data_IF_647807861996
#
_entry.id   IF_647807861996
#
_cell.length_a   1.000
_cell.length_b   1.000
_cell.length_c   1.000
_cell.angle_alpha   90.00
_cell.angle_beta   90.00
_cell.angle_gamma   90.00
#
_symmetry.space_group_name_H-M   'P 1'
#
loop_
_entity.id
_entity.type
_entity.pdbx_description
1 polymer ?
#
# COMPACT_ATOMS: atom_id res chain seq x y z
N UNK A 1 -14.32 -15.30 77.49
CA UNK A 1 -14.61 -14.73 76.88
C UNK A 1 -13.29 -13.62 76.15
N UNK A 2 -12.08 -13.55 75.89
CA UNK A 2 -12.43 -13.72 74.26
C UNK A 2 -12.01 -12.58 74.18
N UNK A 3 -11.02 -12.22 73.16
CA UNK A 3 -10.58 -11.13 72.84
C UNK A 3 -9.27 -10.31 72.26
N UNK A 4 -8.78 -12.35 71.42
CA UNK A 4 -7.36 -12.29 70.69
C UNK A 4 -7.48 -11.48 69.39
N UNK A 5 -7.56 -10.14 69.57
CA UNK A 5 -7.21 -9.22 68.31
C UNK A 5 -6.28 -9.69 67.37
N UNK A 6 -6.55 -10.44 66.52
CA UNK A 6 -5.24 -10.77 65.45
C UNK A 6 -5.12 -9.86 64.47
N UNK A 7 -4.40 -9.21 64.52
CA UNK A 7 -3.97 -8.02 63.63
C UNK A 7 -3.85 -8.44 62.30
N UNK A 8 -4.61 -8.73 61.00
CA UNK A 8 -4.07 -9.48 60.18
C UNK A 8 -2.75 -8.44 59.53
N UNK A 9 -1.44 -8.28 59.79
CA UNK A 9 -0.64 -7.21 59.16
C UNK A 9 -0.43 -7.87 57.89
N UNK A 10 -1.68 -6.79 56.97
CA UNK A 10 -1.67 -7.35 55.47
C UNK A 10 -0.38 -6.55 54.54
N UNK A 11 0.78 -7.69 54.68
CA UNK A 11 1.85 -7.49 53.90
C UNK A 11 1.50 -6.99 52.32
N UNK A 12 1.27 -5.80 52.20
CA UNK A 12 1.21 -4.94 50.57
C UNK A 12 2.40 -5.90 49.90
N UNK A 13 2.34 -6.75 49.50
CA UNK A 13 3.84 -7.24 47.91
C UNK A 13 3.64 -6.28 47.32
N UNK A 14 4.47 -5.26 47.56
CA UNK A 14 5.62 -4.33 46.77
C UNK A 14 5.61 -5.87 45.58
N UNK A 15 4.94 -5.52 44.42
CA UNK A 15 5.27 -6.78 43.42
C UNK A 15 6.54 -5.88 43.08
N UNK A 16 7.97 -6.08 43.07
CA UNK A 16 8.64 -5.35 42.15
C UNK A 16 8.88 -5.68 41.15
N UNK A 17 9.05 -4.85 39.81
CA UNK A 17 8.96 -5.22 38.66
C UNK A 17 10.96 -5.55 38.25
N UNK A 18 10.92 -6.61 38.21
CA UNK A 18 12.52 -7.13 37.98
C UNK A 18 12.94 -6.62 36.85
N UNK A 19 14.29 -6.55 36.45
CA UNK A 19 14.52 -5.45 35.23
C UNK A 19 15.07 -6.74 34.18
N UNK A 20 15.12 -8.50 35.09
CA UNK A 20 14.98 -9.13 33.52
C UNK A 20 13.27 -9.34 33.22
N UNK A 21 12.07 -9.22 33.71
CA UNK A 21 11.19 -9.24 33.24
C UNK A 21 10.40 -7.94 32.26
N UNK A 22 11.53 -6.73 32.52
CA UNK A 22 11.60 -5.68 31.72
C UNK A 22 12.39 -6.10 30.52
N UNK A 23 13.22 -6.67 30.48
CA UNK A 23 13.71 -7.04 29.32
C UNK A 23 13.29 -7.85 28.61
N UNK A 24 12.74 -9.11 29.03
CA UNK A 24 11.86 -9.85 28.33
C UNK A 24 11.01 -9.57 27.66
N UNK A 25 10.10 -8.13 28.33
CA UNK A 25 8.95 -7.57 27.72
C UNK A 25 9.44 -6.55 26.54
N UNK A 26 10.41 -6.21 26.97
CA UNK A 26 11.01 -5.37 25.77
C UNK A 26 11.17 -6.54 24.45
N UNK A 27 12.03 -7.64 24.90
CA UNK A 27 12.31 -8.53 23.41
C UNK A 27 11.17 -8.45 23.21
N UNK A 28 10.24 -8.97 23.32
CA UNK A 28 8.85 -9.27 22.82
C UNK A 28 8.05 -8.23 22.10
N UNK A 29 7.78 -7.08 22.69
CA UNK A 29 7.65 -5.81 22.10
C UNK A 29 7.91 -5.66 20.72
N UNK A 30 9.78 -5.77 21.03
CA UNK A 30 10.42 -5.24 19.80
C UNK A 30 10.07 -6.93 18.30
N UNK A 31 9.85 -8.28 19.29
CA UNK A 31 9.54 -8.66 18.19
C UNK A 31 7.94 -8.50 17.20
N UNK A 32 7.75 -8.06 18.02
CA UNK A 32 5.64 -8.00 17.88
C UNK A 32 6.08 -6.83 16.77
N UNK A 33 6.39 -5.79 17.23
CA UNK A 33 6.69 -4.49 16.15
C UNK A 33 7.42 -4.48 14.95
N UNK A 34 8.21 -4.99 14.55
CA UNK A 34 8.76 -6.08 13.44
C UNK A 34 7.79 -6.65 12.32
N UNK A 35 6.80 -7.80 13.26
CA UNK A 35 6.02 -7.90 12.43
C UNK A 35 4.77 -7.39 12.20
N UNK A 36 4.56 -6.72 13.06
CA UNK A 36 3.38 -5.02 12.66
C UNK A 36 3.83 -5.05 11.20
N UNK A 37 4.88 -3.94 11.26
CA UNK A 37 5.08 -2.87 10.20
C UNK A 37 5.68 -3.69 9.31
N UNK A 38 6.14 -4.56 8.99
CA UNK A 38 6.15 -5.50 7.82
C UNK A 38 4.77 -5.86 7.07
N UNK A 39 4.05 -6.67 8.09
CA UNK A 39 2.33 -6.71 7.58
C UNK A 39 1.40 -5.26 7.21
N UNK A 40 2.07 -4.20 7.95
CA UNK A 40 1.58 -2.69 7.59
C UNK A 40 1.98 -2.48 5.60
N UNK A 41 3.35 -2.53 5.89
CA UNK A 41 3.94 -2.09 4.79
C UNK A 41 3.81 -3.06 3.56
N UNK A 42 3.43 -4.04 3.69
CA UNK A 42 2.80 -4.72 2.73
C UNK A 42 1.69 -4.54 1.85
N UNK A 43 0.63 -4.04 3.25
CA UNK A 43 -0.60 -3.74 2.72
C UNK A 43 -0.91 -2.87 2.57
N UNK A 44 -0.17 -1.23 2.76
CA UNK A 44 0.00 0.11 2.06
C UNK A 44 0.47 -0.55 0.69
N UNK A 45 1.49 -1.02 0.32
CA UNK A 45 2.04 -1.53 -1.27
C UNK A 45 0.76 -1.53 -2.29
N UNK A 46 0.16 -2.67 -1.55
CA UNK A 46 -0.85 -3.87 -2.04
C UNK A 46 -2.00 -2.51 -2.13
N UNK A 47 -2.12 -1.78 -1.63
CA UNK A 47 -3.27 -0.85 -1.39
C UNK A 47 -3.01 -0.01 -2.91
N UNK A 48 -1.49 0.34 -2.87
CA UNK A 48 -1.25 1.59 -3.58
C UNK A 48 -1.27 0.97 -5.50
N UNK A 49 -0.95 -0.55 -5.40
CA UNK A 49 -0.68 -1.42 -7.07
C UNK A 49 -2.68 -1.39 -7.14
N UNK A 50 -3.30 -1.27 -6.60
CA UNK A 50 -4.64 -1.56 -6.70
C UNK A 50 -5.20 -0.06 -6.96
N UNK A 51 -4.89 0.93 -5.91
CA UNK A 51 -4.99 2.50 -6.84
C UNK A 51 -4.82 2.58 -8.40
N UNK A 52 -3.42 2.09 -8.15
CA UNK A 52 -3.18 2.76 -9.55
C UNK A 52 -3.61 1.58 -10.75
N UNK A 53 -4.00 0.55 -10.61
CA UNK A 53 -4.85 -0.53 -11.36
C UNK A 53 -6.22 0.04 -11.69
N UNK A 54 -6.82 0.70 -10.57
CA UNK A 54 -8.11 1.31 -11.08
C UNK A 54 -8.22 2.51 -11.55
N UNK A 55 -7.14 3.00 -11.87
CA UNK A 55 -6.79 4.70 -12.04
C UNK A 55 -6.65 4.09 -13.45
N UNK A 56 -5.77 3.24 -13.91
CA UNK A 56 -5.45 2.76 -15.22
C UNK A 56 -6.71 1.81 -16.28
N UNK A 57 -7.78 1.13 -15.81
CA UNK A 57 -8.68 1.09 -15.92
C UNK A 57 -10.19 2.05 -16.44
N UNK A 58 -9.78 3.10 -15.39
CA UNK A 58 -10.66 4.28 -15.05
C UNK A 58 -10.31 5.09 -16.58
N UNK A 59 -9.03 5.17 -17.18
CA UNK A 59 -8.18 5.73 -17.82
C UNK A 59 -9.07 5.32 -19.33
N UNK A 60 -8.59 4.05 -19.26
CA UNK A 60 -9.09 2.92 -20.53
C UNK A 60 -10.38 3.12 -20.97
N UNK A 61 -11.61 3.57 -19.61
CA UNK A 61 -12.89 3.46 -20.24
C UNK A 61 -12.57 4.95 -20.67
N UNK A 62 -12.59 6.24 -20.44
CA UNK A 62 -12.29 7.59 -20.91
C UNK A 62 -12.13 7.60 -22.29
N UNK A 63 -10.41 6.88 -22.28
CA UNK A 63 -9.91 7.08 -23.76
C UNK A 63 -10.95 6.49 -24.74
N UNK A 64 -11.52 5.24 -24.15
CA UNK A 64 -12.65 4.40 -25.38
C UNK A 64 -13.63 5.33 -25.54
N UNK A 65 -14.47 6.12 -24.39
CA UNK A 65 -15.23 7.08 -25.03
C UNK A 65 -15.13 8.36 -25.40
N UNK A 66 -13.85 8.97 -25.31
CA UNK A 66 -13.52 10.01 -26.25
C UNK A 66 -13.11 9.51 -28.23
N UNK A 67 -12.38 8.52 -27.64
CA UNK A 67 -12.64 7.80 -29.39
C UNK A 67 -14.13 7.45 -30.30
N UNK A 68 -15.13 6.81 -29.58
CA UNK A 68 -16.18 6.61 -30.25
C UNK A 68 -16.48 8.29 -30.24
N UNK A 69 -17.00 8.94 -29.38
CA UNK A 69 -17.20 10.67 -29.85
C UNK A 69 -16.59 11.26 -30.82
N UNK A 70 -15.26 11.53 -30.95
CA UNK A 70 -14.53 12.25 -30.96
C UNK A 70 -13.57 11.58 -32.49
N UNK A 71 -13.39 10.49 -32.38
CA UNK A 71 -12.12 9.35 -33.35
C UNK A 71 -11.13 9.83 -32.10
N UNK A 72 -11.04 10.49 -31.46
CA UNK A 72 -9.56 10.68 -30.76
C UNK A 72 -9.18 10.52 -29.43
N UNK A 73 -8.52 10.37 -29.02
CA UNK A 73 -7.69 10.13 -27.87
C UNK A 73 -6.99 11.36 -27.48
N UNK A 74 -7.85 10.63 -25.73
CA UNK A 74 -7.39 12.30 -24.71
C UNK A 74 -5.99 12.37 -24.66
N UNK A 75 -4.95 13.89 -24.45
CA UNK A 75 -3.93 14.28 -23.77
C UNK A 75 -3.68 14.09 -22.50
N UNK A 76 -2.35 13.39 -22.05
CA UNK A 76 -2.43 13.03 -20.61
C UNK A 76 -2.88 14.25 -19.77
N UNK A 77 -2.88 15.70 -20.16
CA UNK A 77 -3.32 16.64 -19.47
C UNK A 77 -5.00 16.94 -19.70
N UNK A 78 -5.84 15.95 -20.30
CA UNK A 78 -7.30 16.31 -20.42
C UNK A 78 -7.71 15.12 -19.39
N UNK A 79 -7.05 14.27 -18.92
CA UNK A 79 -7.18 13.29 -17.87
C UNK A 79 -6.96 13.49 -16.47
N UNK A 80 -7.68 12.72 -16.02
CA UNK A 80 -8.16 13.16 -14.12
C UNK A 80 -6.80 12.90 -13.89
N UNK A 81 -5.76 14.07 -13.01
CA UNK A 81 -4.67 13.50 -12.28
C UNK A 81 -4.98 12.54 -11.00
N UNK A 82 -3.76 11.41 -11.28
CA UNK A 82 -3.29 10.92 -10.20
C UNK A 82 -3.14 11.21 -9.32
N UNK A 83 -3.68 11.25 -8.06
CA UNK A 83 -3.04 11.69 -7.10
C UNK A 83 -2.56 10.32 -6.06
N UNK A 84 -1.61 9.51 -6.97
CA UNK A 84 -1.24 8.44 -6.27
C UNK A 84 0.36 8.62 -5.37
N UNK A 85 0.12 8.36 -4.41
CA UNK A 85 1.49 8.31 -3.64
C UNK A 85 2.58 7.37 -3.81
N UNK A 86 3.68 7.47 -4.63
CA UNK A 86 4.62 6.47 -4.99
C UNK A 86 4.27 6.26 -6.37
N UNK A 87 3.84 6.75 -7.25
CA UNK A 87 2.91 6.33 -8.63
C UNK A 87 3.51 7.34 -9.16
N UNK A 88 4.13 6.97 -10.16
CA UNK A 88 3.86 8.35 -11.42
C UNK A 88 3.57 7.55 -12.80
N UNK A 89 2.60 8.12 -13.66
CA UNK A 89 1.92 8.31 -14.53
C UNK A 89 2.52 8.92 -15.73
N UNK A 90 2.75 8.43 -16.88
CA UNK A 90 3.19 8.66 -18.42
C UNK A 90 1.93 8.05 -19.30
N UNK A 91 2.13 8.97 -20.47
CA UNK A 91 0.98 8.76 -21.49
C UNK A 91 2.49 8.89 -22.62
N UNK A 92 2.43 7.29 -23.63
CA UNK A 92 3.36 7.72 -24.77
C UNK A 92 2.18 7.49 -25.76
N UNK A 93 2.25 8.15 -26.85
CA UNK A 93 1.43 8.24 -28.12
C UNK A 93 2.59 7.52 -29.16
N UNK A 94 1.78 5.97 -30.18
CA UNK A 94 2.47 6.11 -30.79
C UNK A 94 1.93 6.68 -32.42
N UNK A 95 3.19 6.78 -33.46
CA UNK A 95 3.22 7.08 -34.04
C UNK A 95 1.77 6.91 -35.05
N UNK A 96 1.31 5.48 -35.05
CA UNK A 96 0.03 4.35 -35.59
C UNK A 96 -1.23 5.24 -34.72
N UNK A 97 -1.03 6.18 -34.34
CA UNK A 97 -2.52 6.49 -33.48
C UNK A 97 -2.92 5.53 -32.15
N UNK A 98 -2.52 4.72 -31.51
CA UNK A 98 -2.43 3.75 -30.61
C UNK A 98 -1.79 4.59 -29.48
N UNK A 99 -2.29 4.58 -28.05
CA UNK A 99 -2.12 4.95 -26.96
C UNK A 99 -1.36 3.86 -25.66
N UNK A 100 -0.35 4.25 -25.17
CA UNK A 100 0.48 3.89 -24.50
C UNK A 100 0.13 4.05 -22.79
N UNK A 101 -0.30 3.91 -22.02
CA UNK A 101 -0.79 4.40 -20.52
C UNK A 101 0.39 3.78 -19.66
N UNK A 102 1.48 4.02 -19.13
CA UNK A 102 2.05 3.64 -18.24
C UNK A 102 2.21 4.05 -16.35
N UNK A 103 1.96 3.28 -15.68
CA UNK A 103 2.29 3.71 -14.21
C UNK A 103 3.49 2.95 -13.61
N UNK A 104 4.12 3.90 -13.39
CA UNK A 104 5.55 3.30 -12.53
C UNK A 104 5.14 3.46 -11.41
N UNK A 105 5.59 2.14 -9.98
CA UNK A 105 6.05 1.97 -8.79
C UNK A 105 6.94 2.21 -8.18
N UNK A 106 6.96 3.78 -7.92
CA UNK A 106 8.28 4.45 -7.08
C UNK A 106 8.46 3.86 -5.79
N UNK A 107 8.13 2.90 -5.26
CA UNK A 107 8.09 2.01 -4.25
C UNK A 107 9.18 0.71 -4.55
N UNK A 108 9.12 0.16 -5.69
CA UNK A 108 9.56 -1.31 -6.49
C UNK A 108 10.68 -0.89 -6.60
N UNK A 109 11.90 -1.76 -6.24
CA UNK A 109 13.27 -1.75 -7.05
C UNK A 109 13.52 -1.57 -8.54
N UNK A 110 14.33 -0.72 -8.99
CA UNK A 110 14.41 -0.50 -10.88
C UNK A 110 14.10 -1.70 -11.36
N UNK A 111 14.67 -2.82 -11.18
CA UNK A 111 14.95 -4.15 -12.03
C UNK A 111 13.80 -4.98 -11.64
N UNK A 112 12.41 -4.54 -10.41
CA UNK A 112 11.29 -5.19 -11.11
C UNK A 112 10.64 -5.87 -11.73
N UNK A 113 10.19 -6.44 -12.69
CA UNK A 113 9.62 -6.69 -13.22
C UNK A 113 8.00 -6.16 -13.20
N UNK A 114 7.55 -6.07 -12.26
CA UNK A 114 6.29 -5.75 -11.83
C UNK A 114 6.72 -3.56 -11.32
N UNK A 115 7.65 -3.26 -11.57
CA UNK A 115 7.35 -1.65 -11.42
C UNK A 115 6.75 -1.37 -12.56
N UNK A 116 6.43 -1.42 -13.66
CA UNK A 116 5.73 -0.86 -14.64
C UNK A 116 4.97 -1.39 -14.98
N UNK A 117 3.26 -0.58 -14.77
CA UNK A 117 2.43 -1.00 -15.27
C UNK A 117 1.73 -0.67 -16.46
N UNK A 118 1.74 -1.69 -17.60
CA UNK A 118 1.11 -0.80 -18.79
C UNK A 118 -0.09 -1.78 -19.11
N UNK A 119 -0.87 -0.04 -19.78
CA UNK A 119 -2.29 -0.89 -20.39
C UNK A 119 -2.09 -0.17 -21.84
N UNK A 120 -2.62 -0.88 -22.87
CA UNK A 120 -3.00 -0.07 -24.14
C UNK A 120 -4.33 -0.32 -24.82
N UNK A 121 -4.89 0.26 -26.02
CA UNK A 121 -6.30 0.19 -26.16
C UNK A 121 -6.67 -1.67 -26.73
N UNK A 122 -5.62 -2.48 -26.34
CA UNK A 122 -5.42 -3.60 -27.06
C UNK A 122 -5.58 -4.40 -26.18
N UNK A 123 -5.11 -4.55 -24.96
CA UNK A 123 -4.98 -4.96 -23.82
C UNK A 123 -5.54 -5.03 -22.96
N UNK A 124 -6.45 -6.10 -22.76
CA UNK A 124 -7.95 -5.99 -21.85
C UNK A 124 -6.93 -6.21 -20.55
N UNK A 125 -5.71 -7.03 -20.50
CA UNK A 125 -5.02 -7.02 -19.31
C UNK A 125 -3.27 -6.01 -18.96
N UNK A 126 -3.53 -5.95 -18.10
CA UNK A 126 -1.84 -4.81 -18.43
C UNK A 126 -0.83 -5.91 -18.21
N UNK A 127 -0.11 -5.79 -19.03
CA UNK A 127 1.24 -6.49 -19.24
C UNK A 127 1.71 -6.57 -17.87
N UNK A 128 2.45 -7.58 -17.58
CA UNK A 128 3.02 -7.65 -16.00
C UNK A 128 2.79 -7.40 -14.70
N UNK A 129 2.65 -8.26 -13.71
CA UNK A 129 1.90 -8.46 -12.78
C UNK A 129 0.54 -8.02 -12.18
N UNK A 130 -0.07 -8.64 -12.06
CA UNK A 130 -1.06 -8.33 -11.83
C UNK A 130 -1.44 -9.06 -10.41
#
# INVERSE_FOLDING_TARGET
MEGNNNVIDGHRAIIGFTLVEALVVLAIIGILSVAATTAITSSWHLSQVNHAKAYLISIQTMQSRSWIESGAYLPLSALPQANIENVNISQTMSNNGEYEMAATLLFKEQHDSCRIIKISDSALSPRECW
#
